data_IF_425967403393
#
_entry.id   IF_425967403393
#
_cell.length_a   1.000
_cell.length_b   1.000
_cell.length_c   1.000
_cell.angle_alpha   90.00
_cell.angle_beta   90.00
_cell.angle_gamma   90.00
#
_symmetry.space_group_name_H-M   'P 1'
#
loop_
_entity.id
_entity.type
_entity.pdbx_description
1 polymer ?
#
# COMPACT_ATOMS: atom_id res chain seq x y z
N UNK A 1 2.16 17.17 46.40
CA UNK A 1 2.95 16.06 47.35
C UNK A 1 2.12 15.14 46.93
N UNK A 2 2.56 13.55 47.33
CA UNK A 2 2.25 12.26 47.04
C UNK A 2 0.85 11.62 46.52
N UNK A 3 1.31 10.87 45.29
CA UNK A 3 0.18 9.44 45.23
C UNK A 3 -1.37 9.41 45.74
N UNK A 4 -1.50 8.75 44.25
CA UNK A 4 -2.37 7.43 44.65
C UNK A 4 -2.04 6.36 43.42
N UNK A 5 -1.93 5.40 43.13
CA UNK A 5 -1.47 4.23 42.94
C UNK A 5 -2.79 3.03 42.59
N UNK A 6 -3.44 2.88 41.23
CA UNK A 6 -4.05 1.72 41.25
C UNK A 6 -3.90 0.99 39.98
N UNK A 7 -3.04 -0.03 39.91
CA UNK A 7 -3.76 -1.71 40.17
C UNK A 7 -4.94 -2.46 39.63
N UNK A 8 -4.64 -3.07 38.14
CA UNK A 8 -5.06 -4.28 38.25
C UNK A 8 -6.04 -4.86 37.92
N UNK A 9 -6.47 -5.15 36.69
CA UNK A 9 -7.71 -6.95 36.53
C UNK A 9 -9.06 -6.67 36.34
N UNK A 10 -9.45 -6.91 35.56
CA UNK A 10 -10.44 -7.90 35.55
C UNK A 10 -11.40 -8.20 34.50
N UNK A 11 -10.94 -9.33 33.40
CA UNK A 11 -11.75 -9.98 32.70
C UNK A 11 -13.11 -11.09 32.87
N UNK A 12 -14.87 -10.37 32.52
CA UNK A 12 -15.40 -11.67 32.43
C UNK A 12 -16.11 -11.47 31.16
N UNK A 13 -16.56 -12.99 30.65
CA UNK A 13 -17.53 -12.37 29.35
C UNK A 13 -18.72 -12.65 29.93
N UNK A 14 -19.83 -11.97 29.07
CA UNK A 14 -21.25 -12.64 28.84
C UNK A 14 -21.92 -12.38 27.62
N UNK A 15 -22.59 -13.70 27.06
CA UNK A 15 -23.37 -13.73 25.87
C UNK A 15 -24.60 -13.87 26.20
N UNK A 16 -25.11 -13.27 25.00
CA UNK A 16 -26.60 -12.87 25.18
C UNK A 16 -27.07 -13.26 23.55
N UNK A 17 -28.44 -14.31 23.65
CA UNK A 17 -28.29 -14.94 22.58
C UNK A 17 -29.72 -14.19 21.85
N UNK A 18 -29.29 -14.98 20.81
CA UNK A 18 -30.89 -14.49 19.20
C UNK A 18 -32.25 -13.78 19.67
N UNK A 19 -32.67 -13.05 18.91
CA UNK A 19 -34.08 -12.87 18.75
C UNK A 19 -34.79 -11.93 17.76
N UNK A 20 -34.81 -13.06 16.39
CA UNK A 20 -35.86 -12.18 15.74
C UNK A 20 -37.31 -11.84 16.11
N UNK A 21 -37.51 -10.72 15.35
CA UNK A 21 -38.97 -10.45 15.37
C UNK A 21 -38.57 -9.14 14.36
N UNK A 22 -40.16 -9.84 13.74
CA UNK A 22 -40.83 -8.85 13.37
C UNK A 22 -40.69 -7.60 12.26
N UNK A 23 -40.74 -8.29 10.86
CA UNK A 23 -41.28 -7.70 9.44
C UNK A 23 -42.23 -6.53 9.80
N UNK A 24 -42.10 -5.03 10.07
CA UNK A 24 -43.12 -4.17 9.44
C UNK A 24 -43.64 -3.97 8.23
N UNK A 25 -44.34 -3.77 7.37
CA UNK A 25 -44.75 -3.09 6.25
C UNK A 25 -45.17 -2.15 6.41
N UNK A 26 -43.82 -0.83 6.05
CA UNK A 26 -44.28 0.93 6.15
C UNK A 26 -43.36 0.92 4.67
N UNK A 27 -44.52 1.30 3.76
CA UNK A 27 -43.62 2.19 2.36
C UNK A 27 -42.56 3.03 2.65
N UNK A 28 -41.62 2.25 2.01
CA UNK A 28 -40.42 2.83 1.93
C UNK A 28 -40.09 2.64 0.46
N UNK A 29 -40.24 4.53 -0.18
CA UNK A 29 -39.42 4.73 -1.64
C UNK A 29 -38.51 4.13 -1.98
N UNK A 30 -37.82 3.74 -3.47
CA UNK A 30 -36.89 2.87 -4.15
C UNK A 30 -36.02 3.44 -3.92
N UNK A 31 -35.32 4.48 -3.04
CA UNK A 31 -33.90 5.29 -3.37
C UNK A 31 -33.27 5.17 -2.08
N UNK A 32 -32.65 3.95 -1.39
CA UNK A 32 -32.01 3.61 -1.05
C UNK A 32 -30.34 2.75 -1.61
N UNK A 33 -29.85 3.93 -2.19
CA UNK A 33 -28.81 3.96 -3.30
C UNK A 33 -27.91 3.30 -2.03
N UNK A 34 -27.56 2.21 -1.94
CA UNK A 34 -26.10 1.77 -1.30
C UNK A 34 -25.51 1.42 -2.53
N UNK A 35 -24.61 2.96 -2.77
CA UNK A 35 -23.26 3.83 -3.70
C UNK A 35 -22.40 4.42 -2.68
N UNK A 36 -21.66 4.10 -2.03
CA UNK A 36 -20.02 4.80 -1.98
C UNK A 36 -20.59 6.61 -1.47
N UNK A 37 -20.90 7.00 -0.65
CA UNK A 37 -21.50 8.41 0.00
C UNK A 37 -19.92 9.25 -0.60
N UNK A 38 -19.05 9.11 -1.10
CA UNK A 38 -17.79 9.95 -1.61
C UNK A 38 -18.25 10.65 -3.26
N UNK A 39 -17.78 11.91 -2.79
CA UNK A 39 -18.03 13.06 -4.19
C UNK A 39 -17.25 12.30 -5.46
N UNK A 40 -18.26 12.07 -6.83
CA UNK A 40 -17.52 11.67 -7.69
C UNK A 40 -16.31 11.96 -8.04
N UNK A 41 -16.29 13.45 -8.05
CA UNK A 41 -15.08 14.32 -8.47
C UNK A 41 -13.43 13.89 -7.55
N UNK A 42 -13.99 14.02 -6.38
CA UNK A 42 -13.08 13.63 -5.23
C UNK A 42 -12.59 11.89 -5.54
N UNK A 43 -13.72 11.34 -5.96
CA UNK A 43 -12.86 9.62 -6.17
C UNK A 43 -12.04 9.94 -7.52
N UNK A 44 -12.56 10.89 -8.74
CA UNK A 44 -11.52 11.04 -10.09
C UNK A 44 -10.26 11.97 -9.50
N UNK A 45 -10.11 12.50 -8.74
CA UNK A 45 -8.90 13.49 -8.10
C UNK A 45 -7.91 11.97 -7.22
N UNK A 46 -8.46 10.87 -6.54
CA UNK A 46 -8.03 10.09 -5.93
C UNK A 46 -6.86 9.14 -6.80
N UNK A 47 -7.55 8.93 -7.66
CA UNK A 47 -7.16 8.04 -8.68
C UNK A 47 -5.47 7.89 -9.09
N UNK A 48 -4.81 8.65 -9.33
CA UNK A 48 -3.36 9.07 -9.44
C UNK A 48 -2.56 8.62 -8.38
N UNK A 49 -2.99 8.69 -7.02
CA UNK A 49 -2.61 8.36 -5.66
C UNK A 49 -2.60 6.48 -5.32
N UNK A 50 -4.22 6.12 -6.10
CA UNK A 50 -4.20 4.48 -5.93
C UNK A 50 -3.38 3.72 -6.92
N UNK A 51 -2.68 4.26 -8.18
CA UNK A 51 -2.24 3.90 -9.55
C UNK A 51 -0.91 4.15 -8.77
N UNK A 52 -0.35 5.23 -7.69
CA UNK A 52 0.77 5.46 -7.35
C UNK A 52 1.31 3.91 -6.38
N UNK A 53 0.03 4.11 -5.38
CA UNK A 53 0.11 2.95 -4.54
C UNK A 53 0.50 1.74 -5.01
N UNK A 54 -0.33 1.29 -6.17
CA UNK A 54 -0.29 0.11 -6.29
C UNK A 54 1.68 -0.39 -7.61
N UNK A 55 2.02 1.20 -7.71
CA UNK A 55 3.35 0.95 -8.35
C UNK A 55 4.14 0.77 -6.54
N UNK A 56 4.01 1.74 -5.80
CA UNK A 56 4.92 1.45 -4.68
C UNK A 56 4.92 0.06 -4.12
N UNK A 57 3.53 -0.70 -4.38
CA UNK A 57 3.74 -1.69 -3.21
C UNK A 57 4.35 -3.17 -4.60
N UNK A 58 4.99 -2.90 -5.40
CA UNK A 58 5.50 -3.92 -6.34
C UNK A 58 7.29 -3.28 -6.12
N UNK A 59 7.33 -1.81 -6.07
CA UNK A 59 8.70 -1.36 -5.61
C UNK A 59 9.33 -1.10 -4.27
N UNK A 60 8.55 -1.51 -3.68
CA UNK A 60 9.20 -1.69 -2.27
C UNK A 60 10.34 -2.55 -1.31
N UNK A 61 10.16 -3.71 -1.79
CA UNK A 61 11.03 -4.65 -2.12
C UNK A 61 11.99 -4.36 -2.64
N UNK A 62 11.90 -3.84 -3.47
CA UNK A 62 13.53 -3.78 -4.36
C UNK A 62 14.45 -2.31 -3.84
N UNK A 63 13.59 -0.85 -3.35
CA UNK A 63 14.13 -0.45 -2.41
C UNK A 63 14.96 -0.30 -1.68
N UNK A 64 14.19 -1.32 -0.69
CA UNK A 64 14.69 -1.84 0.84
C UNK A 64 15.91 -2.50 0.74
N UNK A 65 16.32 -3.43 -0.72
CA UNK A 65 17.51 -3.90 -0.55
C UNK A 65 18.80 -2.82 0.26
N UNK A 66 18.88 -1.95 -0.66
CA UNK A 66 20.23 -1.20 -0.18
C UNK A 66 20.05 -1.11 1.29
N UNK A 67 19.02 -0.44 2.01
CA UNK A 67 18.50 -0.38 3.46
C UNK A 67 18.79 -1.55 4.27
N UNK A 68 18.93 -2.48 4.02
CA UNK A 68 18.64 -3.74 4.59
C UNK A 68 20.16 -4.16 4.96
N UNK A 69 20.80 -4.16 3.41
CA UNK A 69 22.44 -4.56 3.12
C UNK A 69 22.88 -3.23 4.25
N UNK A 70 23.01 -1.83 4.14
CA UNK A 70 23.43 -0.88 4.71
C UNK A 70 23.16 -1.41 6.72
N UNK A 71 22.07 -1.65 6.80
CA UNK A 71 21.76 -2.59 8.79
C UNK A 71 22.59 -3.29 8.83
N UNK A 72 22.74 -4.73 8.39
CA UNK A 72 24.11 -5.60 8.13
C UNK A 72 25.33 -5.53 8.13
N UNK A 73 25.53 -4.46 7.50
CA UNK A 73 27.10 -4.02 7.40
C UNK A 73 27.56 -3.43 8.68
N UNK A 74 26.42 -2.32 9.10
CA UNK A 74 26.90 -1.63 10.61
C UNK A 74 26.68 -1.92 11.66
N UNK A 75 25.40 -3.08 11.83
CA UNK A 75 25.43 -3.61 13.34
C UNK A 75 26.35 -4.24 14.02
N UNK A 76 27.36 -4.95 13.37
CA UNK A 76 28.58 -5.64 13.83
C UNK A 76 29.14 -4.74 14.71
N UNK A 77 29.68 -3.39 14.04
CA UNK A 77 29.87 -2.47 14.97
C UNK A 77 29.60 -2.05 16.46
N UNK A 78 28.01 -1.90 15.97
CA UNK A 78 27.04 -1.07 16.93
C UNK A 78 26.54 -2.39 18.18
N UNK A 79 26.42 -3.48 17.94
CA UNK A 79 26.30 -4.61 18.99
C UNK A 79 27.16 -4.91 19.11
N UNK A 80 28.39 -5.23 18.55
CA UNK A 80 29.32 -5.96 19.12
C UNK A 80 29.30 -7.96 19.30
N UNK A 81 28.53 -7.72 17.43
CA UNK A 81 28.51 -9.12 16.59
C UNK A 81 29.55 -9.60 15.85
N UNK A 82 29.05 -10.49 15.27
CA UNK A 82 30.11 -11.64 14.45
C UNK A 82 29.61 -10.49 13.59
N UNK A 83 30.46 -10.20 12.37
CA UNK A 83 30.07 -9.58 11.06
C UNK A 83 29.80 -10.79 10.43
N UNK A 84 30.68 -12.02 9.81
CA UNK A 84 30.14 -13.59 9.52
C UNK A 84 29.11 -14.38 9.71
N UNK A 85 28.76 -14.28 10.99
CA UNK A 85 27.66 -14.63 11.51
C UNK A 85 26.47 -14.17 11.20
N UNK A 86 26.39 -12.77 11.32
CA UNK A 86 25.31 -11.60 11.05
C UNK A 86 24.91 -11.80 9.45
N UNK A 87 25.71 -11.95 8.61
CA UNK A 87 25.58 -12.36 7.29
C UNK A 87 24.80 -13.42 7.22
N UNK A 88 25.50 -14.54 7.70
CA UNK A 88 25.16 -15.90 7.51
C UNK A 88 23.65 -15.96 7.96
N UNK A 89 23.39 -15.36 9.44
CA UNK A 89 21.65 -15.05 10.00
C UNK A 89 20.68 -14.58 8.63
N UNK A 90 21.30 -13.55 7.92
CA UNK A 90 20.93 -12.49 7.02
C UNK A 90 20.40 -13.55 5.78
N UNK A 91 21.56 -13.80 5.01
CA UNK A 91 21.51 -15.09 3.71
C UNK A 91 20.51 -16.24 4.72
N UNK A 92 20.40 -16.95 5.36
CA UNK A 92 19.73 -18.12 5.95
C UNK A 92 18.29 -17.34 5.91
N UNK A 93 18.12 -15.98 6.57
CA UNK A 93 16.48 -15.58 6.85
C UNK A 93 16.12 -15.24 5.31
N UNK A 94 16.97 -14.43 4.40
CA UNK A 94 16.17 -14.45 2.92
C UNK A 94 16.11 -15.99 2.69
N UNK A 95 16.81 -16.60 2.18
CA UNK A 95 16.31 -18.33 1.72
C UNK A 95 15.55 -19.12 2.57
N UNK A 96 15.77 -18.99 3.62
CA UNK A 96 14.48 -20.64 4.76
C UNK A 96 13.77 -19.79 5.72
N UNK A 97 13.69 -18.92 5.71
CA UNK A 97 12.61 -18.02 6.31
C UNK A 97 13.08 -17.65 7.51
N UNK A 98 12.39 -18.12 8.73
CA UNK A 98 12.88 -18.21 9.92
C UNK A 98 14.27 -18.49 10.52
N UNK A 99 14.74 -17.79 11.59
CA UNK A 99 16.32 -18.26 11.89
C UNK A 99 16.38 -18.16 13.28
N UNK A 100 17.44 -19.20 13.86
CA UNK A 100 17.30 -18.86 15.54
C UNK A 100 18.38 -18.09 15.55
N UNK A 101 18.57 -17.21 16.23
CA UNK A 101 19.13 -16.47 16.42
C UNK A 101 20.52 -17.17 17.81
N UNK A 102 21.46 -17.47 17.55
CA UNK A 102 22.10 -18.34 18.56
C UNK A 102 23.42 -17.42 18.51
N UNK A 103 23.38 -15.72 19.07
CA UNK A 103 24.60 -15.36 18.90
C UNK A 103 24.74 -14.80 20.22
N UNK A 104 25.37 -14.53 21.51
CA UNK A 104 25.83 -14.39 22.58
C UNK A 104 25.64 -12.61 22.55
N UNK A 105 24.54 -12.38 23.02
CA UNK A 105 23.96 -10.89 22.94
C UNK A 105 22.84 -10.91 23.98
N UNK A 106 23.21 -9.38 24.33
CA UNK A 106 21.90 -9.00 25.24
C UNK A 106 20.62 -9.25 24.68
N UNK A 107 19.12 -9.14 25.13
CA UNK A 107 17.57 -9.54 24.96
C UNK A 107 17.57 -8.15 23.85
N UNK A 108 18.20 -6.88 24.53
CA UNK A 108 17.89 -6.29 23.41
C UNK A 108 18.56 -6.16 22.12
N UNK A 109 19.74 -6.36 21.97
CA UNK A 109 20.33 -6.58 20.48
C UNK A 109 19.98 -7.76 19.96
N UNK A 110 19.10 -8.81 20.61
CA UNK A 110 18.97 -9.77 20.39
C UNK A 110 17.61 -9.54 19.09
N UNK A 111 16.10 -8.48 19.87
CA UNK A 111 15.20 -8.08 19.39
C UNK A 111 15.99 -7.49 17.83
N UNK A 112 16.56 -6.36 18.13
CA UNK A 112 17.33 -5.99 17.38
C UNK A 112 17.84 -6.42 15.91
N UNK A 113 18.20 -7.75 16.13
CA UNK A 113 18.78 -8.56 14.66
C UNK A 113 17.46 -9.40 14.42
N UNK A 114 16.33 -9.41 15.54
CA UNK A 114 15.51 -10.21 14.60
C UNK A 114 14.47 -9.54 14.40
N UNK A 115 14.47 -8.29 13.95
CA UNK A 115 13.56 -7.20 13.37
C UNK A 115 14.15 -7.37 11.92
N UNK A 116 15.12 -7.11 12.29
CA UNK A 116 16.04 -7.00 11.02
C UNK A 116 16.14 -8.24 10.23
N UNK A 117 16.53 -8.96 10.75
CA UNK A 117 15.71 -10.57 9.91
C UNK A 117 14.41 -10.81 9.31
N UNK A 118 13.60 -10.40 9.52
CA UNK A 118 12.13 -10.37 9.87
C UNK A 118 11.90 -9.65 8.60
N UNK A 119 12.36 -8.14 8.56
CA UNK A 119 12.72 -7.32 6.95
C UNK A 119 13.29 -8.17 6.10
N UNK A 120 14.74 -8.28 6.25
CA UNK A 120 14.99 -9.87 5.17
C UNK A 120 14.19 -10.53 4.81
N UNK A 121 13.46 -11.31 5.22
CA UNK A 121 12.93 -12.33 5.17
C UNK A 121 11.51 -11.66 4.43
N UNK A 122 10.60 -10.30 5.16
CA UNK A 122 9.52 -9.84 3.82
C UNK A 122 10.11 -9.41 2.68
N UNK A 123 11.55 -9.13 2.42
CA UNK A 123 12.15 -8.30 0.98
C UNK A 123 12.36 -9.75 0.44
N UNK A 124 12.78 -10.59 0.85
CA UNK A 124 13.55 -11.86 0.41
C UNK A 124 11.88 -12.63 -0.13
N UNK A 125 10.57 -12.68 0.47
CA UNK A 125 9.47 -13.30 -0.16
C UNK A 125 8.98 -12.00 -1.04
N UNK A 126 8.65 -10.78 -0.73
CA UNK A 126 8.47 -9.53 -1.88
C UNK A 126 9.43 -9.36 -3.21
N UNK A 127 10.48 -9.68 -3.01
CA UNK A 127 11.16 -10.09 -4.23
C UNK A 127 11.15 -11.10 -5.19
N UNK A 128 10.93 -12.43 -4.58
CA UNK A 128 10.37 -13.78 -5.35
C UNK A 128 8.93 -13.27 -6.03
N UNK A 129 8.24 -12.63 -5.60
CA UNK A 129 6.57 -12.59 -5.51
C UNK A 129 6.72 -11.00 -6.75
N UNK A 130 7.71 -10.10 -7.01
CA UNK A 130 7.51 -9.36 -7.84
C UNK A 130 7.12 -9.42 -9.37
N UNK A 131 6.97 -10.43 -9.82
CA UNK A 131 7.02 -10.86 -11.40
C UNK A 131 5.14 -11.09 -10.96
N UNK A 132 3.97 -11.48 -10.45
CA UNK A 132 3.30 -11.62 -9.84
C UNK A 132 2.73 -10.65 -9.07
N UNK A 133 3.17 -9.71 -8.16
CA UNK A 133 3.16 -8.46 -8.03
C UNK A 133 2.77 -7.61 -9.45
N UNK A 134 3.48 -7.25 -10.05
CA UNK A 134 3.64 -6.86 -11.06
C UNK A 134 2.40 -6.87 -12.03
N UNK A 135 1.91 -7.84 -12.40
CA UNK A 135 0.79 -8.77 -12.86
C UNK A 135 -0.41 -8.02 -12.59
N UNK A 136 -0.09 -8.22 -10.71
CA UNK A 136 -1.58 -8.02 -10.27
C UNK A 136 -1.88 -5.84 -10.20
N UNK A 137 -0.55 -5.64 -9.95
CA UNK A 137 -0.87 -4.16 -10.53
C UNK A 137 -0.91 -3.68 -11.44
N UNK A 138 -0.85 -4.10 -12.86
CA UNK A 138 -0.98 -3.76 -14.37
C UNK A 138 -2.43 -3.91 -14.07
N UNK A 139 -3.44 -5.17 -13.85
CA UNK A 139 -4.25 -5.38 -13.86
C UNK A 139 -5.31 -4.32 -13.10
N UNK A 140 -5.11 -3.77 -11.96
CA UNK A 140 -5.52 -3.27 -10.58
C UNK A 140 -5.26 -1.37 -11.80
N UNK A 141 -4.38 -1.11 -11.95
CA UNK A 141 -3.98 0.10 -13.07
C UNK A 141 -5.04 0.40 -14.06
N UNK A 142 -5.20 -0.69 -14.75
CA UNK A 142 -6.09 -1.26 -16.01
C UNK A 142 -7.74 -0.92 -15.39
N UNK A 143 -8.07 -1.68 -14.23
CA UNK A 143 -9.47 -1.23 -13.94
C UNK A 143 -9.69 0.67 -13.22
N UNK A 144 -8.47 0.69 -12.26
CA UNK A 144 -8.50 2.37 -12.28
C UNK A 144 -8.61 3.13 -13.20
N UNK A 145 -8.05 2.88 -14.17
CA UNK A 145 -8.08 3.59 -15.73
C UNK A 145 -9.28 3.53 -16.57
N UNK A 146 -10.49 2.79 -16.18
CA UNK A 146 -11.94 2.00 -16.31
C UNK A 146 -12.64 2.66 -15.77
N UNK A 147 -12.14 3.03 -14.47
CA UNK A 147 -13.03 3.73 -13.14
C UNK A 147 -13.19 4.86 -13.50
N UNK A 148 -11.59 5.32 -13.44
CA UNK A 148 -11.81 7.17 -13.50
C UNK A 148 -12.58 7.43 -15.04
N UNK A 149 -12.74 6.69 -16.46
CA UNK A 149 -13.08 6.83 -17.50
C UNK A 149 -14.50 6.66 -17.20
N UNK A 150 -15.45 5.91 -16.52
CA UNK A 150 -16.73 6.03 -16.39
C UNK A 150 -17.10 7.56 -15.41
N UNK A 151 -16.11 8.01 -14.17
CA UNK A 151 -16.38 8.92 -13.41
C UNK A 151 -16.44 10.15 -14.35
N UNK A 152 -15.68 10.25 -15.07
CA UNK A 152 -15.22 11.56 -16.27
C UNK A 152 -16.61 11.32 -17.28
N UNK A 153 -16.88 10.41 -17.54
CA UNK A 153 -18.13 10.54 -18.30
C UNK A 153 -19.43 11.15 -17.32
N UNK A 154 -19.67 10.74 -16.30
CA UNK A 154 -20.71 10.89 -15.33
C UNK A 154 -20.80 12.38 -14.93
N UNK A 155 -19.39 13.12 -14.69
CA UNK A 155 -19.22 14.57 -14.37
C UNK A 155 -19.24 15.34 -15.44
N UNK A 156 -18.78 15.03 -16.68
CA UNK A 156 -19.23 15.44 -17.76
C UNK A 156 -20.78 15.59 -18.46
N UNK A 157 -21.44 14.69 -17.78
CA UNK A 157 -23.09 14.99 -18.37
C UNK A 157 -23.32 15.60 -17.26
N UNK A 158 -23.22 15.23 -15.60
CA UNK A 158 -24.02 16.41 -15.02
C UNK A 158 -23.47 17.89 -15.37
N UNK A 159 -22.04 18.45 -15.91
CA UNK A 159 -21.81 19.53 -15.73
C UNK A 159 -22.08 19.94 -16.50
N UNK A 160 -22.69 19.24 -18.31
CA UNK A 160 -23.27 19.63 -19.32
C UNK A 160 -24.72 20.02 -18.56
N UNK A 161 -25.48 19.12 -18.01
CA UNK A 161 -27.16 19.05 -18.44
C UNK A 161 -26.95 20.99 -17.29
N UNK A 162 -26.20 20.81 -16.17
CA UNK A 162 -26.48 22.16 -15.08
C UNK A 162 -25.86 23.44 -16.40
N UNK A 163 -25.12 23.40 -16.71
CA UNK A 163 -24.58 24.86 -18.28
C UNK A 163 -25.52 24.65 -19.25
N UNK A 164 -26.29 24.04 -19.44
CA UNK A 164 -27.72 23.58 -20.84
C UNK A 164 -29.11 24.17 -19.86
N UNK A 165 -29.09 24.17 -18.37
CA UNK A 165 -30.11 24.29 -17.64
C UNK A 165 -30.24 26.12 -17.95
N UNK A 166 -31.68 26.61 -17.65
CA UNK A 166 -31.93 27.93 -17.85
C UNK A 166 -32.11 28.75 -16.92
N UNK A 167 -32.11 27.70 -15.52
CA UNK A 167 -32.15 28.15 -14.05
C UNK A 167 -30.81 28.68 -13.82
N UNK A 168 -29.88 28.07 -14.33
CA UNK A 168 -28.08 28.47 -13.89
C UNK A 168 -28.14 29.75 -14.18
N UNK A 169 -27.57 30.57 -13.35
CA UNK A 169 -27.42 31.57 -13.28
C UNK A 169 -25.24 32.18 -13.64
N UNK A 170 -25.50 32.96 -14.15
CA UNK A 170 -24.10 33.51 -15.15
C UNK A 170 -22.90 33.05 -14.39
N UNK A 171 -22.63 33.13 -13.47
CA UNK A 171 -21.97 33.15 -12.67
C UNK A 171 -21.58 31.82 -12.50
N UNK A 172 -22.37 31.26 -11.82
CA UNK A 172 -22.33 29.76 -11.31
C UNK A 172 -22.30 29.20 -12.85
N UNK A 173 -22.28 29.18 -14.15
CA UNK A 173 -22.10 28.36 -15.74
C UNK A 173 -20.87 28.91 -15.42
N UNK A 174 -20.07 29.78 -15.02
CA UNK A 174 -18.43 29.99 -15.07
C UNK A 174 -18.21 28.83 -14.35
N UNK A 175 -18.31 28.80 -13.34
CA UNK A 175 -17.82 27.92 -11.53
C UNK A 175 -17.90 26.49 -12.79
N UNK A 176 -19.07 26.39 -12.85
CA UNK A 176 -19.47 24.51 -13.77
C UNK A 176 -18.88 24.31 -15.10
N UNK A 177 -18.45 25.44 -15.73
CA UNK A 177 -17.43 25.44 -16.70
C UNK A 177 -15.96 25.38 -16.19
N UNK A 178 -15.51 26.35 -15.55
CA UNK A 178 -14.30 25.73 -14.56
C UNK A 178 -14.25 24.18 -14.31
N UNK A 179 -14.91 23.78 -13.31
CA UNK A 179 -15.05 22.70 -13.08
C UNK A 179 -15.19 21.33 -14.32
N UNK A 180 -15.75 21.35 -15.04
CA UNK A 180 -15.73 20.45 -16.55
C UNK A 180 -14.48 20.28 -17.12
N UNK A 181 -13.85 21.56 -17.37
CA UNK A 181 -12.29 21.70 -18.15
C UNK A 181 -11.43 21.08 -16.57
N UNK A 182 -11.53 21.04 -15.49
CA UNK A 182 -10.64 20.35 -14.98
C UNK A 182 -11.11 18.94 -14.48
N UNK A 183 -12.11 18.43 -15.13
CA UNK A 183 -12.41 17.06 -15.11
C UNK A 183 -11.35 16.60 -16.75
N UNK A 184 -11.99 17.16 -17.68
CA UNK A 184 -11.40 16.94 -18.93
C UNK A 184 -9.61 16.77 -18.82
N UNK A 185 -9.33 17.63 -17.94
CA UNK A 185 -7.81 17.61 -17.66
C UNK A 185 -7.36 16.86 -16.84
N UNK A 186 -8.03 16.26 -15.65
CA UNK A 186 -7.91 15.03 -15.25
C UNK A 186 -8.51 13.48 -15.86
N UNK A 187 -8.74 13.99 -16.92
CA UNK A 187 -8.93 12.25 -18.25
C UNK A 187 -7.42 12.76 -18.51
N UNK A 188 -7.24 13.10 -19.21
CA UNK A 188 -5.65 13.53 -19.65
C UNK A 188 -4.93 12.87 -18.96
N UNK A 189 -4.86 13.86 -17.39
CA UNK A 189 -3.34 13.40 -16.87
C UNK A 189 -3.51 11.66 -16.08
N UNK A 190 -5.07 11.12 -15.92
CA UNK A 190 -5.24 9.75 -15.57
C UNK A 190 -4.53 8.67 -16.19
N UNK A 191 -5.02 9.50 -18.15
CA UNK A 191 -4.38 8.45 -18.88
C UNK A 191 -3.39 8.02 -19.16
N UNK A 192 -2.53 9.46 -19.27
CA UNK A 192 -1.05 9.01 -18.93
C UNK A 192 -0.12 8.78 -17.88
N UNK A 193 -0.90 8.74 -16.62
CA UNK A 193 -0.42 8.44 -15.45
C UNK A 193 -0.62 6.62 -15.64
N UNK A 194 -1.34 6.54 -16.01
CA UNK A 194 -1.97 5.07 -16.58
C UNK A 194 -1.20 4.25 -17.40
N UNK A 195 -0.37 5.01 -18.42
CA UNK A 195 0.34 4.49 -19.31
C UNK A 195 1.82 4.14 -18.56
N UNK A 196 1.94 5.24 -17.75
CA UNK A 196 3.75 5.37 -17.08
C UNK A 196 3.45 4.37 -16.21
N UNK A 197 2.58 4.17 -15.33
CA UNK A 197 2.68 3.26 -14.50
C UNK A 197 2.28 1.75 -14.90
N UNK A 198 1.83 1.22 -15.91
CA UNK A 198 2.00 0.29 -16.33
C UNK A 198 3.67 -0.10 -16.97
N UNK A 199 3.92 1.00 -17.56
CA UNK A 199 5.20 0.78 -18.48
C UNK A 199 6.52 0.54 -17.23
N UNK A 200 6.17 1.08 -16.21
CA UNK A 200 7.00 1.21 -14.95
C UNK A 200 7.04 -0.37 -14.27
N UNK A 201 5.80 -0.77 -13.90
CA UNK A 201 5.27 -1.85 -13.59
C UNK A 201 5.98 -3.32 -14.37
N UNK A 202 5.58 -3.19 -15.67
CA UNK A 202 6.38 -4.30 -16.22
C UNK A 202 7.42 -4.10 -16.09
N UNK A 203 8.32 -3.15 -15.80
CA UNK A 203 9.63 -3.44 -15.94
C UNK A 203 10.34 -3.66 -14.66
N UNK A 204 9.37 -3.45 -13.36
CA UNK A 204 9.88 -4.17 -11.79
C UNK A 204 10.71 -5.34 -12.05
N UNK A 205 9.78 -6.31 -12.33
CA UNK A 205 10.40 -7.93 -12.31
C UNK A 205 12.08 -8.34 -13.01
N UNK A 206 12.36 -7.48 -13.89
CA UNK A 206 14.17 -7.20 -14.13
C UNK A 206 14.69 -6.82 -12.86
N UNK A 207 14.31 -5.50 -12.73
CA UNK A 207 14.60 -4.84 -11.30
C UNK A 207 14.93 -5.79 -9.93
N UNK A 208 13.45 -6.54 -10.08
CA UNK A 208 13.70 -7.44 -8.42
C UNK A 208 14.15 -8.43 -8.84
N UNK A 209 14.88 -9.01 -9.92
CA UNK A 209 16.03 -9.92 -10.19
C UNK A 209 17.04 -9.89 -9.88
N UNK A 210 17.33 -8.43 -9.83
CA UNK A 210 18.73 -7.51 -10.16
C UNK A 210 18.90 -7.58 -8.14
N UNK A 211 18.36 -7.12 -7.77
CA UNK A 211 17.65 -6.65 -6.50
C UNK A 211 18.15 -8.08 -5.39
N UNK A 212 17.19 -9.19 -6.72
CA UNK A 212 17.53 -10.11 -5.18
C UNK A 212 19.05 -11.16 -5.80
N UNK A 213 19.52 -10.76 -6.71
CA UNK A 213 21.37 -11.00 -6.87
C UNK A 213 22.14 -10.21 -5.99
N UNK A 214 21.75 -8.71 -5.71
CA UNK A 214 22.39 -8.12 -5.15
C UNK A 214 22.22 -7.82 -3.58
N UNK A 215 21.37 -8.65 -2.86
CA UNK A 215 20.89 -8.59 -1.67
C UNK A 215 21.87 -10.02 -1.55
N UNK A 216 21.38 -11.21 -2.39
CA UNK A 216 22.13 -12.36 -2.17
C UNK A 216 23.90 -12.57 -2.30
N UNK A 217 24.35 -11.74 -3.25
CA UNK A 217 25.63 -11.33 -3.10
C UNK A 217 26.07 -10.62 -2.02
N UNK A 218 25.83 -9.66 -1.05
CA UNK A 218 26.17 -8.75 -0.22
C UNK A 218 25.99 -9.55 0.95
N UNK A 219 25.52 -10.72 1.51
CA UNK A 219 24.92 -12.02 2.35
C UNK A 219 25.80 -12.80 2.06
N UNK A 220 25.83 -13.20 0.77
CA UNK A 220 27.01 -14.23 0.54
C UNK A 220 28.59 -14.16 1.01
N UNK A 221 29.10 -13.24 1.56
CA UNK A 221 30.49 -12.23 2.25
C UNK A 221 31.06 -13.46 2.71
N UNK A 222 32.07 -14.37 2.21
CA UNK A 222 33.03 -15.00 2.69
C UNK A 222 34.06 -14.50 3.99
N UNK A 223 33.88 -14.78 5.16
CA UNK A 223 34.79 -14.78 5.68
C UNK A 223 35.92 -13.93 5.87
N UNK A 224 36.44 -12.73 5.92
CA UNK A 224 37.96 -12.21 5.63
C UNK A 224 38.46 -11.82 6.65
#
# INVERSE_FOLDING_TARGET
>A
MQRLTLALTLVTLVAAPLGCAKQDKGTKNPDQDSKSDKDPLEELKDVPNQIQAEVDGVLKPITDVDVVIEQVSTMPGRLGVDAAGLRGLASASLTNGEVAINLDITAEAKAEVQAVLDTIKGIGVGLKETPKRATAATQNIVALGAKSAALVAKLTAKYQAKLSSPLTKAEEKLKIQAELDSVVKLDADIKAVVGDAKSTVMGLPAKGTEAMAKITAAFAGKAG
#
